data_IF_642624262655
#
_entry.id   IF_642624262655
#
_cell.length_a   1.000
_cell.length_b   1.000
_cell.length_c   1.000
_cell.angle_alpha   90.00
_cell.angle_beta   90.00
_cell.angle_gamma   90.00
#
_symmetry.space_group_name_H-M   'P 1'
#
loop_
_entity.id
_entity.type
_entity.pdbx_description
1 polymer ?
#
# COMPACT_ATOMS: atom_id res chain seq x y z
N UNK A 1 11.88 3.04 10.84
CA UNK A 1 12.14 2.72 10.14
C UNK A 1 11.56 2.57 8.65
N UNK A 2 12.30 1.81 7.58
CA UNK A 2 12.17 2.71 6.17
C UNK A 2 11.83 1.30 4.96
N UNK A 3 10.30 1.07 5.48
CA UNK A 3 9.44 0.17 4.52
C UNK A 3 9.39 0.13 2.97
N UNK A 4 9.46 -0.40 1.93
CA UNK A 4 9.64 -0.65 1.01
C UNK A 4 8.25 -1.49 0.58
N UNK A 5 7.34 -1.15 -0.20
CA UNK A 5 6.28 -1.49 -0.87
C UNK A 5 6.43 -2.08 -1.87
N UNK A 6 7.11 -3.50 -2.81
CA UNK A 6 6.78 -3.81 -3.67
C UNK A 6 5.56 -4.37 -4.79
N UNK A 7 5.42 -3.18 -5.87
CA UNK A 7 4.09 -3.33 -6.24
C UNK A 7 4.11 -4.42 -7.88
N UNK A 8 3.14 -4.70 -8.04
CA UNK A 8 2.93 -5.26 -9.18
C UNK A 8 1.40 -5.42 -9.39
N UNK A 9 1.14 -4.34 -10.60
CA UNK A 9 -0.15 -3.44 -10.53
C UNK A 9 -0.85 -4.56 -11.57
N UNK A 10 -0.56 -5.30 -12.78
CA UNK A 10 -1.38 -6.15 -13.50
C UNK A 10 -2.34 -5.79 -13.93
N UNK A 11 -2.55 -4.76 -13.90
CA UNK A 11 -3.71 -3.59 -15.03
C UNK A 11 -4.77 -3.54 -13.62
N UNK A 12 -4.69 -3.77 -12.24
CA UNK A 12 -5.25 -3.25 -11.28
C UNK A 12 -4.25 -2.26 -10.74
N UNK A 13 -4.64 -2.67 -9.25
CA UNK A 13 -3.55 -1.26 -8.41
C UNK A 13 -3.78 -1.78 -6.76
N UNK A 14 -2.71 -1.22 -6.04
CA UNK A 14 -2.25 -1.30 -4.95
C UNK A 14 -2.59 -0.09 -4.29
N UNK A 15 -3.62 -0.54 -3.02
CA UNK A 15 -4.24 0.89 -2.25
C UNK A 15 -3.40 0.99 -0.27
N UNK A 16 -3.18 1.94 -0.35
CA UNK A 16 -2.50 1.94 1.30
C UNK A 16 -3.44 2.53 2.02
N UNK A 17 -3.74 2.44 3.26
CA UNK A 17 -5.08 2.63 4.05
C UNK A 17 -4.16 2.98 5.57
N UNK A 18 -4.43 3.67 6.12
CA UNK A 18 -4.18 3.66 7.60
C UNK A 18 -5.81 3.75 7.99
N UNK A 19 -5.81 3.42 9.18
CA UNK A 19 -6.46 3.47 10.26
C UNK A 19 -7.23 4.99 11.31
N UNK A 20 -8.05 5.66 10.78
CA UNK A 20 -8.16 6.86 11.73
C UNK A 20 -9.97 6.58 12.26
N UNK A 21 -10.25 6.41 13.66
CA UNK A 21 -10.99 5.72 14.27
C UNK A 21 -11.61 4.62 14.24
N UNK A 22 -12.71 4.50 13.50
CA UNK A 22 -13.45 3.38 12.87
C UNK A 22 -13.70 3.48 11.44
N UNK A 23 -12.58 4.07 10.84
CA UNK A 23 -12.87 4.57 9.43
C UNK A 23 -11.26 4.02 8.82
N UNK A 24 -11.30 3.78 7.56
CA UNK A 24 -9.39 3.67 7.08
C UNK A 24 -9.47 4.82 6.25
N UNK A 25 -8.55 5.03 5.87
CA UNK A 25 -8.44 6.22 5.07
C UNK A 25 -7.64 6.07 4.16
N UNK A 26 -7.43 6.44 2.95
CA UNK A 26 -6.47 5.98 1.75
C UNK A 26 -5.68 7.40 1.82
N UNK A 27 -4.36 6.80 1.79
CA UNK A 27 -2.91 7.48 1.95
C UNK A 27 -2.44 7.78 0.47
N UNK A 28 -2.43 6.37 -0.64
CA UNK A 28 -1.54 6.28 -1.36
C UNK A 28 -2.30 5.15 -2.05
N UNK A 29 -2.82 4.96 -3.36
CA UNK A 29 -2.85 4.23 -4.44
C UNK A 29 -1.66 4.22 -5.63
N UNK A 30 -0.89 2.98 -5.85
CA UNK A 30 -0.28 2.34 -7.08
C UNK A 30 -0.85 1.61 -7.90
N UNK A 31 -0.91 2.64 -9.28
CA UNK A 31 -1.46 1.43 -10.09
C UNK A 31 0.00 1.37 -11.55
N UNK A 32 1.10 0.74 -10.82
CA UNK A 32 2.11 0.72 -11.72
C UNK A 32 3.66 -0.33 -11.15
N UNK A 33 4.13 -0.97 -11.52
CA UNK A 33 4.81 -1.41 -10.95
C UNK A 33 5.94 -0.70 -10.67
N UNK A 34 6.95 -1.38 -9.23
CA UNK A 34 7.17 -0.41 -8.75
C UNK A 34 7.70 -0.63 -7.29
N UNK A 35 8.84 -0.26 -6.68
CA UNK A 35 9.36 -0.76 -5.00
C UNK A 35 9.17 1.29 -4.77
N UNK A 36 8.07 1.29 -3.71
CA UNK A 36 7.30 2.62 -3.48
C UNK A 36 8.23 2.47 -1.90
N UNK A 37 9.07 3.84 -1.56
CA UNK A 37 8.99 3.65 -0.29
C UNK A 37 7.47 3.87 1.06
N UNK A 38 7.57 3.60 1.80
CA UNK A 38 6.44 3.59 2.56
C UNK A 38 6.44 4.73 4.07
N UNK A 39 5.88 5.90 4.15
CA UNK A 39 6.35 6.75 5.49
C UNK A 39 5.18 5.88 6.44
N UNK A 40 4.83 5.03 6.74
CA UNK A 40 4.64 4.48 8.44
C UNK A 40 4.57 5.12 9.73
N UNK A 41 3.32 6.12 9.45
CA UNK A 41 3.08 6.49 10.87
C UNK A 41 2.94 6.14 12.33
N UNK A 42 2.60 5.77 13.29
CA UNK A 42 2.45 5.52 14.57
C UNK A 42 0.90 4.77 14.06
N UNK A 43 0.61 4.12 13.30
CA UNK A 43 -0.88 3.91 12.74
C UNK A 43 -1.18 2.12 12.60
N UNK A 44 -2.44 1.61 12.60
CA UNK A 44 -2.27 0.66 11.84
C UNK A 44 -2.76 0.66 10.70
N UNK A 45 -1.85 -0.13 9.35
CA UNK A 45 -2.06 0.37 8.25
C UNK A 45 -2.23 -0.95 7.41
N UNK A 46 -3.32 -1.09 6.47
CA UNK A 46 -3.74 -2.39 5.83
C UNK A 46 -3.63 -1.82 4.22
N UNK A 47 -2.81 -2.73 3.42
CA UNK A 47 -2.81 -2.96 1.76
C UNK A 47 -3.71 -3.45 1.44
N UNK A 48 -4.34 -3.08 0.34
CA UNK A 48 -5.38 -3.90 -0.27
C UNK A 48 -5.24 -3.62 -1.86
N UNK A 49 -4.89 -4.85 -2.46
CA UNK A 49 -4.58 -5.09 -3.59
C UNK A 49 -6.16 -5.16 -4.22
N UNK A 50 -6.59 -4.48 -6.03
CA UNK A 50 -7.16 -4.93 -6.62
C UNK A 50 -6.72 -5.25 -8.26
N UNK A 51 -7.85 -5.84 -8.77
CA UNK A 51 -8.07 -5.83 -10.52
C UNK A 51 -6.60 -7.23 -10.71
N UNK A 52 -6.31 -7.99 -9.71
CA UNK A 52 -5.09 -8.93 -9.87
C UNK A 52 -3.80 -8.22 -9.25
N UNK A 53 -3.43 -7.44 -8.81
CA UNK A 53 -2.50 -6.74 -8.37
C UNK A 53 -2.10 -7.63 -7.45
N UNK A 54 -0.36 -7.54 -7.15
CA UNK A 54 0.01 -8.11 -6.07
C UNK A 54 1.12 -7.39 -5.65
N UNK A 55 1.20 -7.43 -4.35
CA UNK A 55 2.59 -6.48 -3.73
C UNK A 55 3.45 -7.72 -2.90
N UNK A 56 4.39 -6.79 -2.28
CA UNK A 56 5.56 -7.25 -1.26
C UNK A 56 6.14 -6.36 -0.33
N UNK A 57 6.17 -6.59 1.07
CA UNK A 57 6.58 -5.66 1.64
C UNK A 57 7.62 -6.14 2.18
N UNK A 58 9.12 -5.12 2.51
CA UNK A 58 10.17 -5.03 2.95
C UNK A 58 10.71 -4.38 3.81
N UNK A 59 11.38 -4.61 5.06
CA UNK A 59 11.40 -3.75 6.45
C UNK A 59 13.01 -3.42 6.95
#
# INVERSE_FOLDING_TARGET
MKVTLAVKANGGSVTVQIQAGDSWIITDTFWSDGGYPLSIPPATIRIVPTGGAAFEVYA
#
